data_IF_697758256766
#
_entry.id   IF_697758256766
#
_cell.length_a   1.000
_cell.length_b   1.000
_cell.length_c   1.000
_cell.angle_alpha   90.00
_cell.angle_beta   90.00
_cell.angle_gamma   90.00
#
_symmetry.space_group_name_H-M   'P 1'
#
loop_
_entity.id
_entity.type
_entity.pdbx_description
1 polymer ?
#
# COMPACT_ATOMS: atom_id res chain seq x y z
N UNK A 1 -20.36 26.00 22.31
CA UNK A 1 -19.74 27.62 22.26
C UNK A 1 -20.15 27.64 23.73
N UNK A 2 -19.09 28.55 24.22
CA UNK A 2 -18.32 29.48 23.53
C UNK A 2 -16.82 29.15 24.25
N UNK A 3 -15.61 29.45 23.97
CA UNK A 3 -15.10 30.89 23.12
C UNK A 3 -13.76 30.49 23.48
N UNK A 4 -13.52 31.76 22.24
CA UNK A 4 -12.26 32.08 21.65
C UNK A 4 -12.05 33.33 23.14
N UNK A 5 -10.70 33.43 24.09
CA UNK A 5 -10.91 34.57 24.71
C UNK A 5 -8.91 35.01 24.61
N UNK A 6 -8.79 36.11 24.22
CA UNK A 6 -7.74 36.40 24.04
C UNK A 6 -6.15 36.77 25.11
N UNK A 7 -5.34 36.20 25.00
CA UNK A 7 -4.08 37.21 25.50
C UNK A 7 -2.81 37.31 25.01
N UNK A 8 -2.39 38.52 24.67
CA UNK A 8 -1.14 38.28 24.11
C UNK A 8 -0.33 39.63 24.81
N UNK A 9 0.99 40.03 25.01
CA UNK A 9 1.94 39.19 24.59
C UNK A 9 3.33 39.62 25.78
N UNK A 10 3.42 38.70 26.33
CA UNK A 10 5.65 39.53 26.80
C UNK A 10 6.22 38.48 26.17
N UNK A 11 7.26 39.83 25.51
CA UNK A 11 8.82 38.89 24.66
C UNK A 11 9.81 38.70 25.50
N UNK A 12 9.99 37.58 25.11
CA UNK A 12 11.83 37.22 25.66
C UNK A 12 12.03 36.62 24.39
N UNK A 13 13.38 37.20 24.02
CA UNK A 13 13.85 37.10 22.80
C UNK A 13 14.78 35.91 22.58
N UNK A 14 14.53 35.28 21.71
CA UNK A 14 15.28 34.97 20.33
C UNK A 14 16.46 33.50 21.11
N UNK A 15 16.06 32.70 21.07
CA UNK A 15 17.23 31.30 19.99
C UNK A 15 16.47 30.37 19.55
N UNK A 16 16.25 30.53 17.88
CA UNK A 16 15.73 29.28 17.43
C UNK A 16 16.76 28.38 17.50
N UNK A 17 17.25 27.46 17.96
CA UNK A 17 17.85 26.07 17.85
C UNK A 17 16.96 25.36 16.28
N UNK A 18 17.22 25.86 15.00
CA UNK A 18 16.88 25.42 13.90
C UNK A 18 17.35 23.99 13.63
N UNK A 19 16.57 22.77 14.47
CA UNK A 19 16.72 21.56 13.89
C UNK A 19 15.62 20.69 12.53
N UNK A 20 16.17 22.12 11.79
CA UNK A 20 15.09 21.14 10.15
C UNK A 20 15.84 19.98 10.09
N UNK A 21 14.92 18.95 9.95
CA UNK A 21 15.03 17.96 9.81
C UNK A 21 15.30 17.81 8.42
N UNK A 22 16.22 17.71 7.64
CA UNK A 22 17.02 18.06 6.59
C UNK A 22 16.09 17.30 5.20
N UNK A 23 15.53 18.04 4.18
CA UNK A 23 14.39 17.66 3.53
C UNK A 23 15.29 16.44 2.79
N UNK A 24 16.44 16.56 2.49
CA UNK A 24 17.16 15.18 2.12
C UNK A 24 16.88 13.80 2.66
N UNK A 25 16.62 13.73 4.21
CA UNK A 25 16.49 12.58 4.89
C UNK A 25 14.87 12.19 4.54
N UNK A 26 14.47 13.27 4.44
CA UNK A 26 12.81 12.46 4.07
C UNK A 26 12.37 12.22 2.71
N UNK A 27 13.09 12.61 1.71
CA UNK A 27 13.36 11.85 0.36
C UNK A 27 13.72 10.47 0.42
N UNK A 28 15.58 10.31 0.85
CA UNK A 28 15.76 9.31 1.17
C UNK A 28 14.43 8.00 1.51
N UNK A 29 13.81 8.34 2.95
CA UNK A 29 13.28 7.41 3.43
C UNK A 29 12.07 7.00 1.98
N UNK A 30 11.61 7.98 1.54
CA UNK A 30 10.73 7.86 0.54
C UNK A 30 11.06 7.44 -0.57
N UNK A 31 12.12 7.44 -0.91
CA UNK A 31 13.01 6.94 -2.38
C UNK A 31 13.02 5.26 -2.20
N UNK A 32 13.55 4.98 -0.61
CA UNK A 32 13.49 3.49 -0.41
C UNK A 32 12.19 2.36 -0.06
N UNK A 33 11.03 3.17 0.10
CA UNK A 33 9.59 2.74 0.27
C UNK A 33 9.57 2.63 -1.29
N UNK A 34 9.58 3.60 -1.81
CA UNK A 34 8.96 3.28 -3.54
C UNK A 34 9.95 2.36 -4.25
N UNK A 35 11.22 2.09 -3.90
CA UNK A 35 11.78 1.30 -4.42
C UNK A 35 11.24 -0.19 -4.11
N UNK A 36 11.38 -0.32 -3.07
CA UNK A 36 10.80 -1.85 -2.17
C UNK A 36 9.71 -2.07 -3.00
N UNK A 37 8.75 -1.06 -3.14
CA UNK A 37 7.51 -1.69 -3.08
C UNK A 37 7.33 -1.88 -5.16
N UNK A 38 7.88 -1.14 -5.86
CA UNK A 38 8.07 -1.47 -7.45
C UNK A 38 9.23 -2.53 -7.57
N UNK A 39 10.21 -3.17 -6.74
CA UNK A 39 10.66 -4.40 -6.72
C UNK A 39 10.06 -5.37 -6.84
N UNK A 40 9.18 -5.37 -5.32
CA UNK A 40 8.29 -6.39 -4.68
C UNK A 40 7.03 -6.72 -5.50
N UNK A 41 7.15 -6.16 -6.20
CA UNK A 41 6.06 -6.02 -7.51
C UNK A 41 6.31 -6.98 -8.56
N UNK A 42 7.60 -6.31 -8.59
CA UNK A 42 7.97 -6.87 -10.20
C UNK A 42 8.54 -8.20 -10.24
N UNK A 43 9.38 -8.76 -8.56
CA UNK A 43 9.98 -9.80 -8.87
C UNK A 43 9.00 -10.24 -7.15
N UNK A 44 7.83 -11.01 -7.23
CA UNK A 44 7.14 -11.66 -6.15
C UNK A 44 8.06 -12.55 -5.56
N UNK A 45 9.04 -13.65 -6.14
CA UNK A 45 9.79 -14.14 -5.42
C UNK A 45 10.50 -13.69 -3.94
N UNK A 46 10.81 -12.71 -4.06
CA UNK A 46 11.69 -11.42 -2.95
C UNK A 46 10.61 -10.73 -2.05
N UNK A 47 9.26 -10.61 -2.00
CA UNK A 47 8.74 -10.36 -1.38
C UNK A 47 8.78 -10.46 0.41
N UNK A 48 9.05 -11.23 0.71
CA UNK A 48 9.99 -11.75 2.10
C UNK A 48 11.09 -10.95 2.38
N UNK A 49 11.84 -10.96 1.62
CA UNK A 49 12.85 -10.11 1.66
C UNK A 49 12.45 -8.80 1.58
N UNK A 50 11.94 -7.98 1.09
CA UNK A 50 11.55 -7.04 1.03
C UNK A 50 10.72 -6.62 2.08
N UNK A 51 10.12 -7.43 2.70
CA UNK A 51 9.07 -6.88 4.02
C UNK A 51 10.24 -6.81 5.40
N UNK A 52 11.24 -7.85 5.25
CA UNK A 52 12.26 -7.88 6.48
C UNK A 52 12.71 -6.48 6.17
N UNK A 53 13.40 -6.05 5.31
CA UNK A 53 13.57 -4.69 5.03
C UNK A 53 13.26 -3.87 5.54
N UNK A 54 11.50 -3.94 5.27
CA UNK A 54 10.94 -2.71 5.83
C UNK A 54 10.86 -2.99 7.57
N UNK A 55 11.29 -4.39 8.31
CA UNK A 55 11.02 -4.22 9.46
C UNK A 55 12.09 -3.66 9.85
N UNK A 56 13.11 -3.80 9.60
CA UNK A 56 14.36 -3.27 9.75
C UNK A 56 14.84 -1.65 9.63
N UNK A 57 13.94 -1.26 8.78
CA UNK A 57 13.43 0.38 8.46
C UNK A 57 13.13 0.47 9.45
N UNK A 58 11.70 0.23 9.77
CA UNK A 58 10.76 0.38 11.13
C UNK A 58 11.68 0.42 12.35
N UNK A 59 12.06 -0.45 13.11
CA UNK A 59 12.88 -1.00 14.19
C UNK A 59 14.04 0.70 13.98
N UNK A 60 14.52 0.22 13.04
CA UNK A 60 15.63 1.54 13.18
C UNK A 60 15.34 3.06 12.90
N UNK A 61 13.80 3.26 12.85
CA UNK A 61 13.37 4.53 12.56
C UNK A 61 12.66 4.83 14.28
N UNK A 62 12.36 3.93 14.98
CA UNK A 62 11.76 4.21 16.07
C UNK A 62 12.69 4.00 17.14
N UNK A 63 14.11 3.38 17.46
CA UNK A 63 14.99 3.42 17.89
C UNK A 63 16.16 4.59 18.09
N UNK A 64 15.83 5.58 16.97
CA UNK A 64 15.94 6.56 16.95
C UNK A 64 15.54 8.18 17.50
N UNK A 65 14.22 8.01 17.82
CA UNK A 65 13.40 8.55 18.53
C UNK A 65 13.68 8.18 19.96
N UNK A 66 13.35 7.31 20.80
CA UNK A 66 13.97 7.00 21.46
C UNK A 66 15.25 7.95 22.94
N UNK A 67 16.15 8.13 21.80
CA UNK A 67 17.65 9.05 21.90
C UNK A 67 16.96 10.85 21.69
N UNK A 68 15.87 10.90 21.34
CA UNK A 68 15.81 11.87 21.85
C UNK A 68 14.51 12.19 22.39
N UNK A 69 14.18 12.65 23.78
CA UNK A 69 13.52 12.22 24.68
C UNK A 69 12.50 13.98 24.75
N UNK A 70 12.52 14.50 23.69
CA UNK A 70 11.36 15.43 23.90
C UNK A 70 11.03 15.83 22.27
N UNK A 71 9.57 16.11 22.44
CA UNK A 71 8.48 16.47 21.31
C UNK A 71 7.98 15.35 20.32
N UNK A 72 6.85 14.98 21.12
CA UNK A 72 5.91 14.55 20.11
C UNK A 72 5.26 15.74 19.02
N UNK A 73 5.65 15.21 18.00
CA UNK A 73 5.22 16.37 16.41
C UNK A 73 4.14 15.69 15.71
N UNK A 74 3.13 15.56 15.56
CA UNK A 74 2.02 15.09 15.32
C UNK A 74 2.34 14.81 13.65
N UNK A 75 3.65 15.29 13.09
CA UNK A 75 4.18 15.46 11.28
C UNK A 75 5.32 14.16 11.29
N UNK A 76 5.38 13.36 12.03
CA UNK A 76 6.61 12.28 11.96
C UNK A 76 5.34 11.14 10.61
N UNK A 77 5.48 11.21 9.55
CA UNK A 77 4.67 10.20 8.85
C UNK A 77 5.35 9.29 9.09
N UNK A 78 5.16 8.22 9.66
CA UNK A 78 6.29 6.85 10.28
C UNK A 78 6.10 5.76 9.27
N UNK A 79 7.06 5.38 9.16
CA UNK A 79 7.69 4.31 7.98
C UNK A 79 6.39 3.54 7.56
N UNK A 80 5.61 3.07 8.72
CA UNK A 80 4.54 2.50 8.75
C UNK A 80 3.28 3.15 7.69
N UNK A 81 2.85 4.35 8.48
CA UNK A 81 2.08 5.29 7.10
C UNK A 81 2.60 5.52 5.94
N UNK A 82 3.63 5.57 5.72
CA UNK A 82 4.44 6.03 4.42
C UNK A 82 4.28 4.49 3.66
N UNK A 83 4.31 3.20 3.96
CA UNK A 83 4.21 1.96 3.71
C UNK A 83 2.52 1.53 3.30
N UNK A 84 1.60 2.15 4.02
CA UNK A 84 0.09 1.58 4.18
C UNK A 84 -0.51 3.17 2.59
N UNK A 85 0.10 4.33 2.90
CA UNK A 85 -0.48 4.87 1.70
C UNK A 85 0.40 4.22 0.64
N UNK A 86 1.20 3.13 0.07
CA UNK A 86 1.75 3.08 -0.97
C UNK A 86 1.04 1.83 -1.45
N UNK A 87 0.45 0.94 -0.10
CA UNK A 87 0.06 -0.22 0.13
C UNK A 87 -1.38 0.24 -1.31
N UNK A 88 -2.22 1.26 -0.09
CA UNK A 88 -3.30 2.11 -1.02
C UNK A 88 -3.29 2.47 -2.14
N UNK A 89 -2.12 3.05 -2.67
CA UNK A 89 -1.91 3.25 -3.97
C UNK A 89 -1.46 2.40 -4.88
N UNK A 90 -1.32 1.43 -4.65
CA UNK A 90 -0.84 -0.14 -5.48
C UNK A 90 -2.72 -0.57 -6.08
N UNK A 91 -3.69 -0.32 -5.06
CA UNK A 91 -4.58 -1.48 -5.02
C UNK A 91 -5.64 -0.30 -5.51
N UNK A 92 -5.70 0.98 -5.58
CA UNK A 92 -6.39 1.95 -5.91
C UNK A 92 -6.04 2.12 -7.66
N UNK A 93 -4.63 1.84 -8.14
CA UNK A 93 -4.17 1.77 -9.70
C UNK A 93 -4.73 0.15 -10.13
N UNK A 94 -4.99 -0.78 -9.35
CA UNK A 94 -5.13 -1.83 -10.14
C UNK A 94 -6.64 -1.68 -10.32
N UNK A 95 -7.56 -1.39 -9.42
CA UNK A 95 -9.46 -1.16 -9.72
C UNK A 95 -9.27 -0.08 -10.44
N UNK A 96 -8.29 1.06 -11.08
CA UNK A 96 -8.55 1.61 -12.18
C UNK A 96 -8.32 1.17 -13.05
N UNK A 97 -7.56 0.19 -13.39
CA UNK A 97 -7.02 -0.27 -15.09
C UNK A 97 -8.37 -1.09 -15.04
N UNK A 98 -9.14 -1.83 -14.73
CA UNK A 98 -10.03 -2.38 -14.61
C UNK A 98 -11.00 -1.63 -15.79
N UNK A 99 -11.39 -0.20 -15.29
CA UNK A 99 -12.31 0.52 -15.69
C UNK A 99 -11.78 1.07 -17.14
N UNK A 100 -10.56 1.13 -17.06
CA UNK A 100 -9.58 1.39 -18.46
C UNK A 100 -9.70 0.23 -19.14
N UNK A 101 -9.55 -0.96 -19.07
CA UNK A 101 -9.76 -2.38 -19.50
C UNK A 101 -10.84 -2.10 -20.40
N UNK A 102 -12.11 -1.76 -19.82
CA UNK A 102 -13.11 -1.89 -20.26
C UNK A 102 -13.71 -1.09 -21.71
N UNK A 103 -13.00 0.44 -21.35
CA UNK A 103 -13.09 1.53 -22.43
C UNK A 103 -11.54 1.01 -23.35
N UNK A 104 -11.12 0.26 -23.32
CA UNK A 104 -10.19 -0.02 -24.49
C UNK A 104 -10.63 -1.62 -25.05
N UNK A 105 -11.71 -1.89 -24.64
CA UNK A 105 -12.39 -2.92 -25.24
C UNK A 105 -13.08 -2.45 -25.94
N UNK A 106 -13.83 -1.66 -25.64
CA UNK A 106 -14.99 -1.07 -26.60
C UNK A 106 -14.21 -0.08 -27.99
N UNK A 107 -12.98 0.86 -27.71
CA UNK A 107 -12.00 1.35 -28.70
C UNK A 107 -12.17 0.17 -29.75
N UNK A 108 -11.38 -1.08 -29.30
CA UNK A 108 -11.02 -2.32 -30.21
C UNK A 108 -12.30 -2.50 -30.95
N UNK A 109 -13.54 -2.94 -30.09
CA UNK A 109 -14.68 -2.84 -30.80
C UNK A 109 -15.26 -2.53 -32.11
N UNK A 110 -14.96 -0.94 -31.62
CA UNK A 110 -15.52 0.52 -32.65
C UNK A 110 -14.56 -0.02 -33.71
N UNK A 111 -12.92 0.16 -33.42
CA UNK A 111 -12.08 0.03 -34.27
C UNK A 111 -12.42 -0.78 -36.00
N UNK A 112 -12.32 0.03 -37.14
CA UNK A 112 -12.79 -0.87 -38.58
C UNK A 112 -11.81 -1.45 -38.84
N UNK A 113 -10.68 -0.96 -38.78
CA UNK A 113 -9.23 -1.81 -39.51
C UNK A 113 -9.32 -2.99 -38.69
N UNK A 114 -9.02 -4.51 -39.70
CA UNK A 114 -8.76 -5.51 -38.61
C UNK A 114 -7.37 -5.75 -38.45
N UNK A 115 -6.32 -5.20 -39.53
CA UNK A 115 -4.76 -4.99 -38.68
C UNK A 115 -4.83 -4.09 -37.88
N UNK A 116 -4.80 -2.72 -37.37
CA UNK A 116 -5.13 -2.35 -36.48
C UNK A 116 -5.51 -2.71 -34.62
N UNK A 117 -7.19 -3.59 -35.37
CA UNK A 117 -7.55 -3.83 -34.18
C UNK A 117 -7.03 -5.49 -33.73
N UNK A 118 -6.42 -5.86 -34.32
CA UNK A 118 -5.16 -6.87 -33.92
C UNK A 118 -4.35 -6.69 -32.93
N UNK A 119 -3.77 -5.65 -33.12
CA UNK A 119 -2.76 -5.21 -32.73
C UNK A 119 -2.88 -4.16 -31.26
N UNK A 120 -3.97 -3.36 -31.48
CA UNK A 120 -5.00 -3.34 -30.05
C UNK A 120 -5.19 -4.41 -28.97
N UNK A 121 -5.39 -5.27 -29.53
CA UNK A 121 -5.77 -6.65 -28.72
C UNK A 121 -4.58 -7.36 -28.17
N UNK A 122 -3.45 -7.17 -29.03
CA UNK A 122 -2.28 -7.82 -28.50
C UNK A 122 -1.30 -6.93 -27.53
N UNK A 123 -1.84 -6.06 -27.63
CA UNK A 123 -1.21 -4.48 -26.42
C UNK A 123 -2.24 -4.87 -25.38
N UNK A 124 -3.37 -4.88 -25.42
CA UNK A 124 -4.29 -5.27 -24.37
C UNK A 124 -4.16 -6.34 -23.36
N UNK A 125 -4.04 -7.39 -24.00
CA UNK A 125 -3.56 -8.71 -23.64
C UNK A 125 -2.09 -8.96 -22.99
N UNK A 126 -1.18 -7.59 -23.36
CA UNK A 126 0.03 -7.47 -22.94
C UNK A 126 0.15 -6.70 -21.88
N UNK A 127 -0.67 -5.80 -21.61
CA UNK A 127 -1.33 -4.75 -20.40
C UNK A 127 -1.62 -5.45 -19.52
N UNK A 128 -2.55 -6.45 -19.99
CA UNK A 128 -3.60 -6.80 -19.22
C UNK A 128 -2.76 -7.97 -18.11
N UNK A 129 -1.89 -8.90 -19.11
CA UNK A 129 -0.79 -10.00 -18.30
C UNK A 129 0.58 -8.96 -16.82
N UNK A 130 0.45 -7.68 -18.18
CA UNK A 130 1.34 -6.87 -16.94
C UNK A 130 0.64 -6.39 -15.60
N UNK A 131 -0.46 -6.15 -15.37
CA UNK A 131 -1.53 -5.32 -14.37
C UNK A 131 -1.34 -7.04 -13.94
N UNK A 132 -1.96 -8.06 -13.95
CA UNK A 132 -1.88 -8.94 -13.52
C UNK A 132 -0.86 -9.84 -12.47
N UNK A 133 0.47 -9.71 -13.32
CA UNK A 133 1.83 -10.16 -12.61
C UNK A 133 1.72 -9.50 -11.42
N UNK A 134 1.64 -7.76 -11.20
CA UNK A 134 1.21 -6.86 -10.51
C UNK A 134 0.95 -6.74 -9.10
N UNK A 135 -0.55 -7.41 -9.80
CA UNK A 135 -1.19 -7.39 -8.60
C UNK A 135 -1.01 -8.77 -7.79
N UNK A 136 -0.64 -9.69 -7.87
CA UNK A 136 -0.34 -10.99 -7.11
C UNK A 136 1.04 -10.34 -6.99
N UNK A 137 2.07 -10.00 -7.05
CA UNK A 137 2.98 -9.34 -6.53
C UNK A 137 3.04 -8.47 -5.06
N UNK A 138 1.99 -7.48 -5.28
CA UNK A 138 1.29 -6.48 -4.57
C UNK A 138 0.77 -7.09 -3.07
N UNK A 139 -0.06 -8.32 -3.56
CA UNK A 139 -0.90 -8.53 -2.64
C UNK A 139 -0.01 -9.78 -1.95
N UNK A 140 0.51 -10.10 -2.36
CA UNK A 140 1.66 -11.57 -1.81
C UNK A 140 2.87 -10.27 -0.68
N UNK A 141 3.44 -9.13 -1.43
CA UNK A 141 4.09 -8.53 -0.04
C UNK A 141 3.28 -7.98 0.91
N UNK A 142 2.35 -7.25 0.43
CA UNK A 142 1.10 -6.76 1.49
C UNK A 142 0.88 -7.99 2.69
N UNK A 143 0.89 -9.38 2.07
CA UNK A 143 0.53 -10.79 2.83
C UNK A 143 2.14 -10.75 3.83
N UNK A 144 3.39 -10.91 3.54
CA UNK A 144 4.18 -11.25 4.21
C UNK A 144 4.91 -9.32 5.46
N UNK A 145 3.89 -8.38 4.89
CA UNK A 145 3.78 -7.23 5.35
C UNK A 145 2.92 -7.58 6.67
N UNK A 146 1.89 -7.93 7.09
CA UNK A 146 0.88 -8.45 7.90
C UNK A 146 1.58 -9.61 8.54
N UNK A 147 2.24 -10.47 8.05
CA UNK A 147 2.55 -11.57 9.02
C UNK A 147 4.49 -11.16 9.66
N UNK A 148 4.58 -9.95 9.51
CA UNK A 148 5.66 -8.93 10.44
C UNK A 148 4.82 -8.13 11.16
N UNK A 149 3.75 -8.21 11.62
CA UNK A 149 2.66 -7.29 12.11
C UNK A 149 2.98 -5.87 12.38
N UNK A 150 3.53 -5.67 10.29
CA UNK A 150 3.66 -4.33 10.36
C UNK A 150 2.24 -3.53 9.84
N UNK A 151 1.03 -4.54 9.29
CA UNK A 151 -0.17 -3.84 9.27
C UNK A 151 -1.48 -4.47 10.61
N UNK A 152 -2.38 -3.90 10.43
CA UNK A 152 -3.69 -4.72 11.52
C UNK A 152 -4.50 -5.07 10.92
N UNK A 153 -5.04 -6.48 11.28
CA UNK A 153 -6.42 -6.83 11.18
C UNK A 153 -7.23 -6.20 10.31
N UNK A 154 -7.87 -4.85 10.48
CA UNK A 154 -8.56 -3.75 10.38
C UNK A 154 -8.25 -3.29 8.78
N UNK A 155 -6.88 -3.64 8.75
CA UNK A 155 -6.45 -3.19 7.42
C UNK A 155 -6.20 -4.02 6.29
N UNK A 156 -5.91 -4.79 6.97
CA UNK A 156 -6.40 -6.59 5.65
C UNK A 156 -7.06 -6.89 5.91
N UNK A 157 -8.43 -6.86 6.72
CA UNK A 157 -9.57 -7.28 6.19
C UNK A 157 -10.11 -5.97 5.25
N UNK A 158 -10.39 -4.94 4.87
CA UNK A 158 -10.00 -3.86 3.73
C UNK A 158 -9.59 -4.03 2.89
N UNK A 159 -8.28 -5.12 2.63
CA UNK A 159 -7.68 -5.51 1.16
C UNK A 159 -8.97 -6.70 1.07
N UNK A 160 -8.88 -8.00 1.72
CA UNK A 160 -10.20 -8.53 0.93
C UNK A 160 -11.67 -8.00 0.37
N UNK A 161 -12.13 -7.29 1.88
CA UNK A 161 -12.84 -6.86 1.19
C UNK A 161 -13.30 -5.78 -0.36
N UNK A 162 -12.14 -5.13 -0.30
CA UNK A 162 -11.97 -4.85 -1.83
C UNK A 162 -11.50 -6.17 -2.73
N UNK A 163 -11.06 -6.96 -2.81
CA UNK A 163 -10.98 -7.58 -3.34
C UNK A 163 -12.21 -8.65 -3.75
N UNK A 164 -13.02 -8.77 -2.97
CA UNK A 164 -14.13 -9.32 -2.95
C UNK A 164 -15.35 -8.88 -3.36
N UNK A 165 -15.71 -7.43 -3.46
CA UNK A 165 -16.00 -6.40 -4.26
C UNK A 165 -15.62 -6.55 -5.62
N UNK A 166 -14.60 -7.06 -6.37
CA UNK A 166 -14.88 -7.18 -7.63
C UNK A 166 -15.12 -7.98 -8.54
N UNK A 167 -15.97 -8.30 -9.05
CA UNK A 167 -16.55 -9.52 -10.37
C UNK A 167 -15.91 -10.04 -11.42
N UNK A 168 -14.67 -10.30 -10.91
CA UNK A 168 -13.37 -10.88 -12.28
C UNK A 168 -12.82 -11.75 -11.41
N UNK A 169 -12.25 -12.40 -12.58
CA UNK A 169 -11.65 -14.13 -12.06
C UNK A 169 -9.71 -13.70 -11.44
N UNK A 170 -9.14 -12.44 -12.05
CA UNK A 170 -8.02 -11.64 -11.69
C UNK A 170 -7.93 -11.22 -10.08
N UNK A 171 -8.65 -10.83 -9.31
CA UNK A 171 -8.88 -10.65 -8.00
C UNK A 171 -9.38 -11.94 -6.93
N UNK A 172 -10.20 -12.84 -7.65
CA UNK A 172 -9.92 -14.52 -7.25
C UNK A 172 -8.86 -14.96 -6.99
N UNK A 173 -7.71 -14.78 -7.68
CA UNK A 173 -6.21 -15.44 -7.88
C UNK A 173 -5.48 -14.64 -6.58
N UNK A 174 -5.78 -13.44 -6.84
CA UNK A 174 -5.12 -12.39 -5.53
C UNK A 174 -5.97 -12.99 -4.26
N UNK A 175 -7.08 -12.87 -4.14
CA UNK A 175 -7.64 -13.25 -3.06
C UNK A 175 -7.09 -14.52 -2.14
N UNK A 176 -7.49 -15.99 -3.41
CA UNK A 176 -6.47 -17.35 -2.67
C UNK A 176 -4.93 -17.24 -2.36
N UNK A 177 -4.41 -15.93 -2.99
CA UNK A 177 -3.05 -15.98 -2.82
C UNK A 177 -2.99 -15.15 -1.18
N UNK A 178 -3.93 -14.23 -1.57
CA UNK A 178 -3.97 -13.63 0.06
C UNK A 178 -4.01 -13.90 1.20
N UNK A 179 -5.57 -14.99 1.35
CA UNK A 179 -5.67 -15.90 2.11
C UNK A 179 -5.21 -17.04 2.57
N UNK A 180 -4.20 -17.11 1.49
CA UNK A 180 -3.02 -18.23 2.05
C UNK A 180 -1.95 -18.03 2.20
N UNK A 181 -1.29 -17.10 2.57
CA UNK A 181 -0.61 -16.20 3.18
C UNK A 181 -0.93 -16.01 4.49
N UNK A 182 -1.92 -15.33 4.40
CA UNK A 182 -2.75 -14.57 6.35
C UNK A 182 -3.45 -15.06 6.78
N UNK A 183 -4.55 -15.99 5.61
CA UNK A 183 -5.68 -16.51 6.62
C UNK A 183 -5.37 -17.24 8.21
N UNK A 184 -4.71 -18.10 8.14
CA UNK A 184 -4.69 -18.82 9.17
C UNK A 184 -4.34 -17.50 10.26
N UNK A 185 -2.88 -16.67 10.96
CA UNK A 185 -3.20 -15.70 11.43
C UNK A 185 -3.93 -14.64 11.54
N UNK A 186 -5.06 -14.55 10.07
CA UNK A 186 -6.00 -13.45 10.49
C UNK A 186 -7.17 -14.01 11.40
N UNK A 187 -7.40 -15.42 10.99
CA UNK A 187 -8.58 -16.03 11.40
C UNK A 187 -8.22 -16.39 12.90
N UNK A 188 -6.61 -16.22 13.93
CA UNK A 188 -6.65 -16.46 14.76
C UNK A 188 -6.63 -14.74 15.67
N UNK A 189 -6.57 -13.65 14.82
CA UNK A 189 -6.54 -12.98 15.46
C UNK A 189 -7.85 -11.93 15.96
N UNK A 190 -8.65 -11.98 14.86
CA UNK A 190 -9.74 -11.28 14.64
C UNK A 190 -11.09 -12.49 14.97
N UNK A 191 -10.68 -13.65 15.02
CA UNK A 191 -11.83 -15.13 15.36
C UNK A 191 -12.51 -15.54 14.18
N UNK A 192 -12.75 -16.94 14.44
CA UNK A 192 -13.44 -18.01 13.12
C UNK A 192 -14.52 -16.52 12.87
N UNK A 193 -15.21 -15.93 13.60
CA UNK A 193 -16.61 -15.65 13.38
C UNK A 193 -16.51 -14.45 12.23
N UNK A 194 -15.70 -13.55 12.49
CA UNK A 194 -15.55 -12.46 11.84
C UNK A 194 -14.51 -12.79 9.92
N UNK A 195 -13.92 -13.97 10.49
CA UNK A 195 -13.27 -14.36 9.32
C UNK A 195 -14.25 -15.44 8.64
N UNK A 196 -15.24 -15.72 8.44
CA UNK A 196 -16.20 -16.57 8.20
C UNK A 196 -16.85 -16.08 7.51
N UNK A 197 -17.50 -14.39 7.44
CA UNK A 197 -18.34 -13.73 6.49
C UNK A 197 -17.42 -14.04 5.39
N UNK A 198 -16.69 -13.99 5.33
CA UNK A 198 -16.08 -14.12 3.42
C UNK A 198 -16.46 -15.06 2.63
N UNK A 199 -17.07 -15.98 3.68
CA UNK A 199 -17.01 -17.58 2.67
C UNK A 199 -19.04 -17.68 2.79
N UNK A 200 -19.36 -17.04 3.65
CA UNK A 200 -20.86 -16.68 3.28
C UNK A 200 -21.52 -15.97 2.07
#
# INVERSE_FOLDING_TARGET
>A
KPGWGSTSPEKTSVRPGRTKTSPKKKKAKKQHSDLSDKQAVDEPSFSKAYADLCQRLQKKSSQRMEENEEVVTPVSVTFRKLLLNKCQEGFEKINKYELDIANRTKEIEETPDPEKKKELKLLLDEDERKVRRKSVGLVRFIGELYKLHMLTPKIMHGCISTLLSQVAEEPLECLCTLLTIVGKELEHETGRREFDEYFA
#
